data_IF_670264236094
#
_entry.id   IF_670264236094
#
_cell.length_a   1.000
_cell.length_b   1.000
_cell.length_c   1.000
_cell.angle_alpha   90.00
_cell.angle_beta   90.00
_cell.angle_gamma   90.00
#
_symmetry.space_group_name_H-M   'P 1'
#
loop_
_entity.id
_entity.type
_entity.pdbx_description
1 polymer ?
#
# COMPACT_ATOMS: atom_id res chain seq x y z
N UNK A 1 -10.34 25.26 -11.71
CA UNK A 1 -9.79 24.30 -12.86
C UNK A 1 -8.51 25.50 -12.52
N UNK A 2 -7.45 25.28 -12.24
CA UNK A 2 -6.05 25.95 -11.64
C UNK A 2 -5.27 26.08 -13.62
N UNK A 3 -5.35 25.00 -14.18
CA UNK A 3 -4.78 25.36 -15.56
C UNK A 3 -5.66 26.20 -16.62
N UNK A 4 -7.05 26.06 -16.30
CA UNK A 4 -7.61 26.63 -17.20
C UNK A 4 -7.12 28.73 -16.52
N UNK A 5 -6.76 28.85 -15.77
CA UNK A 5 -6.62 30.16 -14.90
C UNK A 5 -5.16 30.55 -15.59
N UNK A 6 -4.43 29.47 -15.81
CA UNK A 6 -3.35 30.15 -16.62
C UNK A 6 -3.46 29.91 -17.83
N UNK A 7 -4.39 29.28 -18.70
CA UNK A 7 -4.69 29.79 -19.94
C UNK A 7 -5.10 30.67 -20.23
N UNK A 8 -5.77 31.43 -19.91
CA UNK A 8 -6.44 32.88 -19.70
C UNK A 8 -5.37 34.14 -19.59
N UNK A 9 -4.45 33.32 -18.70
CA UNK A 9 -3.19 34.67 -18.54
C UNK A 9 -2.25 34.58 -19.26
N UNK A 10 -2.34 33.73 -19.81
CA UNK A 10 -1.32 33.25 -20.98
C UNK A 10 -1.67 34.24 -22.61
N UNK A 11 -3.11 33.73 -22.52
CA UNK A 11 -3.91 34.22 -23.54
C UNK A 11 -3.82 36.06 -23.86
N UNK A 12 -3.62 36.49 -22.28
CA UNK A 12 -3.51 38.14 -22.39
C UNK A 12 -2.63 38.50 -22.04
N UNK A 13 -1.55 38.08 -22.21
CA UNK A 13 0.38 38.06 -22.00
C UNK A 13 0.13 38.75 -20.63
N UNK A 14 -0.36 38.11 -19.38
CA UNK A 14 -0.04 38.20 -17.96
C UNK A 14 0.88 36.90 -17.61
N UNK A 15 1.78 37.30 -17.06
CA UNK A 15 2.96 36.70 -16.02
C UNK A 15 2.14 35.76 -14.95
N UNK A 16 2.17 34.49 -14.52
CA UNK A 16 1.32 34.14 -13.58
C UNK A 16 2.49 34.30 -12.23
N UNK A 17 1.88 34.44 -11.22
CA UNK A 17 2.75 34.68 -9.87
C UNK A 17 3.73 33.58 -9.53
N UNK A 18 5.32 33.30 -9.06
CA UNK A 18 5.94 32.27 -9.23
C UNK A 18 5.39 31.15 -8.13
N UNK A 19 4.88 31.36 -7.31
CA UNK A 19 4.26 30.49 -5.97
C UNK A 19 3.29 29.56 -7.06
N UNK A 20 2.61 30.46 -7.56
CA UNK A 20 1.57 29.89 -9.20
C UNK A 20 2.74 28.85 -9.35
N UNK A 21 2.94 29.13 -10.50
CA UNK A 21 4.04 28.20 -11.25
C UNK A 21 4.29 26.71 -10.31
N UNK A 22 5.35 27.49 -9.43
CA UNK A 22 5.82 26.60 -8.57
C UNK A 22 4.65 24.64 -7.66
N UNK A 23 3.66 25.86 -7.43
CA UNK A 23 2.84 24.48 -6.83
C UNK A 23 1.66 24.14 -7.81
N UNK A 24 1.50 24.53 -9.45
CA UNK A 24 1.66 23.91 -10.31
C UNK A 24 2.33 23.10 -10.77
N UNK A 25 3.38 23.15 -10.76
CA UNK A 25 4.35 22.28 -11.52
C UNK A 25 4.28 20.51 -10.13
N UNK A 26 4.28 21.19 -8.76
CA UNK A 26 4.30 20.20 -8.04
C UNK A 26 3.18 19.30 -8.46
N UNK A 27 1.70 19.79 -8.83
CA UNK A 27 0.77 19.35 -8.83
C UNK A 27 1.04 18.55 -9.87
N UNK A 28 1.92 18.54 -11.01
CA UNK A 28 2.41 17.62 -12.36
C UNK A 28 2.69 17.02 -12.03
N UNK A 29 3.85 17.10 -10.77
CA UNK A 29 4.79 15.84 -10.33
C UNK A 29 3.96 14.66 -9.26
N UNK A 30 3.29 15.00 -8.52
CA UNK A 30 2.38 14.55 -8.13
C UNK A 30 1.40 13.25 -9.14
N UNK A 31 1.19 13.19 -9.62
CA UNK A 31 0.56 12.35 -11.23
C UNK A 31 2.16 11.81 -11.90
N UNK A 32 3.01 12.60 -11.78
CA UNK A 32 4.15 11.52 -12.17
C UNK A 32 4.73 10.34 -11.43
N UNK A 33 4.76 11.03 -10.06
CA UNK A 33 4.94 10.31 -8.81
C UNK A 33 4.43 8.80 -8.58
N UNK A 34 3.12 9.26 -8.50
CA UNK A 34 2.16 8.79 -8.06
C UNK A 34 1.72 7.84 -9.47
N UNK A 35 2.08 7.91 -10.45
CA UNK A 35 1.87 7.21 -11.53
C UNK A 35 2.24 5.45 -11.54
N UNK A 36 1.59 4.40 -11.78
CA UNK A 36 1.58 3.20 -12.18
C UNK A 36 2.50 3.17 -13.39
N UNK A 37 3.20 1.75 -13.59
CA UNK A 37 3.94 1.70 -14.76
C UNK A 37 2.88 1.99 -16.30
N UNK A 38 1.64 1.70 -15.93
CA UNK A 38 1.10 1.74 -17.54
C UNK A 38 0.36 3.36 -17.50
N UNK A 39 1.00 4.03 -16.37
CA UNK A 39 0.61 5.63 -16.85
C UNK A 39 -0.90 6.09 -16.12
N UNK A 40 -1.02 5.30 -15.42
CA UNK A 40 -2.57 5.56 -14.88
C UNK A 40 -2.01 5.55 -12.74
N UNK A 41 -3.11 6.81 -12.90
CA UNK A 41 -3.38 6.60 -10.85
C UNK A 41 -4.41 5.34 -10.42
N UNK A 42 -4.20 4.86 -9.74
CA UNK A 42 -5.05 4.06 -8.83
C UNK A 42 -6.01 4.22 -8.69
N UNK A 43 -7.42 3.92 -8.74
CA UNK A 43 -8.68 4.62 -8.53
C UNK A 43 -8.87 4.36 -6.59
N UNK A 44 -8.13 5.25 -6.20
CA UNK A 44 -8.50 5.66 -4.16
C UNK A 44 -9.52 6.35 -4.30
N UNK A 45 -10.07 6.08 -3.42
CA UNK A 45 -11.42 7.20 -2.63
C UNK A 45 -12.65 6.85 -3.98
N UNK A 46 -12.97 8.35 -4.04
CA UNK A 46 -13.93 8.28 -5.05
C UNK A 46 -13.57 8.92 -6.72
N UNK A 47 -12.42 7.75 -6.53
CA UNK A 47 -11.81 7.71 -7.95
C UNK A 47 -12.08 6.43 -8.71
N UNK A 48 -12.14 6.29 -10.18
CA UNK A 48 -11.08 4.98 -10.63
C UNK A 48 -9.98 5.52 -11.01
N UNK A 49 -9.75 4.32 -12.02
CA UNK A 49 -8.23 4.51 -12.47
C UNK A 49 -8.04 6.01 -13.39
N UNK A 50 -7.08 6.66 -12.97
CA UNK A 50 -6.85 7.97 -13.85
C UNK A 50 -5.70 8.06 -14.84
N UNK A 51 -6.42 8.01 -16.33
CA UNK A 51 -5.57 8.27 -16.79
C UNK A 51 -4.52 9.86 -16.76
N UNK A 52 -2.89 10.02 -16.69
CA UNK A 52 -2.49 10.81 -16.22
C UNK A 52 -1.24 10.75 -17.23
N UNK A 53 -0.82 10.25 -18.51
CA UNK A 53 -0.48 10.80 -20.27
C UNK A 53 -0.95 11.84 -20.47
N UNK A 54 -2.54 12.22 -20.25
CA UNK A 54 -3.32 13.32 -20.70
C UNK A 54 -2.76 14.64 -19.62
N UNK A 55 -2.65 14.65 -18.60
CA UNK A 55 -2.16 15.32 -17.89
C UNK A 55 -0.37 15.75 -17.56
N UNK A 56 -0.11 14.45 -18.32
CA UNK A 56 1.67 14.76 -18.06
C UNK A 56 1.62 15.76 -19.31
N UNK A 57 1.05 15.59 -20.82
CA UNK A 57 1.01 16.14 -21.88
C UNK A 57 0.64 18.15 -21.36
N UNK A 58 -0.28 17.79 -20.94
CA UNK A 58 -0.61 19.40 -20.19
C UNK A 58 0.64 19.90 -19.38
N UNK A 59 1.53 18.68 -18.99
CA UNK A 59 2.67 19.39 -18.43
C UNK A 59 2.76 19.77 -19.07
N UNK A 60 4.06 19.23 -20.16
CA UNK A 60 5.10 19.45 -21.12
C UNK A 60 4.64 21.03 -21.45
N UNK A 61 3.39 21.29 -22.01
CA UNK A 61 2.90 22.50 -22.23
C UNK A 61 3.38 23.65 -21.70
N UNK A 62 3.04 23.40 -20.51
CA UNK A 62 3.45 24.79 -19.08
C UNK A 62 5.10 24.01 -18.58
N UNK A 63 5.39 23.30 -19.02
CA UNK A 63 6.82 23.07 -18.75
C UNK A 63 7.33 22.21 -19.69
N UNK A 64 7.95 22.87 -20.79
CA UNK A 64 8.78 22.34 -21.87
C UNK A 64 10.01 21.63 -21.60
N UNK A 65 10.56 22.27 -20.59
CA UNK A 65 12.14 21.43 -20.29
C UNK A 65 11.85 20.24 -19.28
N UNK A 66 10.68 19.78 -18.82
CA UNK A 66 10.43 18.66 -17.72
C UNK A 66 10.29 17.41 -18.72
N UNK A 67 11.75 16.18 -19.19
CA UNK A 67 11.66 15.46 -20.06
C UNK A 67 10.81 14.34 -19.35
N UNK A 68 10.60 14.35 -18.13
CA UNK A 68 10.54 13.58 -17.50
C UNK A 68 8.69 13.43 -17.60
N UNK A 69 8.48 14.64 -17.91
CA UNK A 69 6.60 14.64 -18.33
C UNK A 69 6.28 14.29 -20.07
N UNK A 70 7.13 14.60 -20.76
CA UNK A 70 7.64 13.98 -21.73
C UNK A 70 7.64 12.26 -21.84
N UNK A 71 8.30 11.97 -20.88
CA UNK A 71 8.73 10.47 -20.98
C UNK A 71 7.01 10.46 -20.20
N UNK A 72 6.05 10.20 -19.70
CA UNK A 72 5.13 10.50 -18.65
C UNK A 72 3.77 9.87 -19.96
N UNK A 73 3.91 11.36 -20.42
CA UNK A 73 2.97 11.39 -21.71
C UNK A 73 3.02 10.53 -23.06
N UNK A 74 4.35 9.76 -23.03
CA UNK A 74 4.59 9.17 -23.98
C UNK A 74 5.03 7.58 -23.81
N UNK A 75 4.61 7.34 -22.60
CA UNK A 75 5.36 6.09 -21.74
C UNK A 75 6.47 5.49 -22.20
N UNK A 76 7.13 6.11 -22.16
CA UNK A 76 8.60 6.13 -22.65
C UNK A 76 9.07 6.11 -24.21
N UNK A 77 8.13 6.27 -25.05
CA UNK A 77 8.64 6.87 -26.20
C UNK A 77 9.82 7.72 -26.77
N UNK A 78 9.48 9.20 -25.64
CA UNK A 78 10.08 10.43 -25.92
C UNK A 78 10.70 11.14 -24.50
N UNK A 79 11.44 11.72 -24.26
CA UNK A 79 11.52 12.60 -23.32
C UNK A 79 12.73 11.36 -22.48
N UNK A 80 12.59 11.70 -21.11
CA UNK A 80 14.00 11.05 -20.26
C UNK A 80 12.85 10.58 -19.10
N UNK A 81 13.17 9.21 -18.59
CA UNK A 81 12.89 8.49 -17.30
C UNK A 81 13.12 9.33 -16.60
N UNK A 82 12.35 9.45 -15.39
CA UNK A 82 12.41 10.24 -14.01
C UNK A 82 13.67 8.87 -13.34
N UNK A 83 14.50 10.57 -12.66
CA UNK A 83 15.10 9.52 -11.70
C UNK A 83 14.80 9.09 -10.40
N UNK A 84 13.46 9.89 -9.98
CA UNK A 84 13.38 9.34 -8.78
C UNK A 84 12.91 7.72 -8.72
N UNK A 85 12.66 6.92 -8.41
CA UNK A 85 12.11 5.71 -7.83
C UNK A 85 11.23 5.84 -6.60
N UNK A 86 11.21 4.91 -6.15
CA UNK A 86 10.35 5.09 -4.64
C UNK A 86 10.64 6.55 -3.83
N UNK A 87 9.00 7.10 -3.39
CA UNK A 87 8.99 8.32 -2.64
C UNK A 87 7.98 7.66 -2.22
N UNK A 88 8.10 8.90 -1.32
CA UNK A 88 6.70 9.40 0.02
C UNK A 88 6.46 10.98 0.00
N UNK A 89 5.07 11.26 -0.62
CA UNK A 89 4.33 12.18 -0.45
C UNK A 89 3.51 12.57 0.95
N UNK A 90 4.42 13.69 1.78
CA UNK A 90 4.33 13.64 3.43
C UNK A 90 2.88 14.25 3.57
N UNK A 91 1.92 15.39 2.74
CA UNK A 91 1.12 15.63 3.16
C UNK A 91 -0.12 14.91 2.77
N UNK A 92 0.04 14.27 1.37
CA UNK A 92 -1.49 13.55 1.30
C UNK A 92 -1.22 11.71 1.66
N UNK A 93 -0.16 11.71 2.47
CA UNK A 93 0.18 10.15 3.13
C UNK A 93 0.23 9.02 2.15
N UNK A 94 0.61 9.20 0.89
CA UNK A 94 0.60 8.59 0.04
C UNK A 94 2.31 8.09 -0.36
N UNK A 95 2.74 6.78 0.12
CA UNK A 95 4.05 5.84 -0.59
C UNK A 95 4.15 5.06 -1.78
N UNK A 96 4.91 5.63 -2.36
CA UNK A 96 5.16 4.84 -3.43
C UNK A 96 6.47 4.00 -3.70
N UNK A 97 6.10 2.62 -3.43
CA UNK A 97 7.41 2.00 -3.80
C UNK A 97 7.58 0.80 -5.13
N UNK A 98 8.55 1.14 -5.68
CA UNK A 98 8.91 0.96 -7.08
C UNK A 98 10.16 0.13 -7.43
N UNK A 99 10.16 -0.96 -7.89
CA UNK A 99 11.33 -1.32 -9.07
C UNK A 99 11.89 -0.72 -9.87
N UNK A 100 10.81 -0.55 -10.64
CA UNK A 100 11.67 0.55 -11.90
C UNK A 100 10.31 1.62 -12.47
N UNK A 101 10.45 1.54 -13.73
CA UNK A 101 9.13 2.53 -14.49
C UNK A 101 8.72 1.57 -15.85
N UNK A 102 9.44 0.68 -16.07
CA UNK A 102 8.77 -0.26 -16.97
C UNK A 102 7.64 -0.93 -16.68
N UNK A 103 6.56 -1.03 -17.91
CA UNK A 103 5.81 -2.30 -17.85
C UNK A 103 5.75 -3.07 -16.74
N UNK A 104 6.71 -4.39 -16.83
CA UNK A 104 6.83 -5.16 -15.83
C UNK A 104 7.56 -4.81 -14.32
N UNK A 105 7.54 -3.37 -14.22
CA UNK A 105 8.03 -3.19 -12.76
C UNK A 105 6.76 -3.22 -11.70
N UNK A 106 7.36 -4.23 -10.69
CA UNK A 106 6.56 -4.33 -9.51
C UNK A 106 6.53 -2.46 -8.93
N UNK A 107 5.14 -2.06 -8.68
CA UNK A 107 4.40 -1.10 -7.51
C UNK A 107 3.99 -1.31 -6.75
N UNK A 108 3.42 -0.29 -5.75
CA UNK A 108 2.68 -0.35 -4.76
C UNK A 108 2.65 1.14 -4.42
N UNK A 109 1.25 1.40 -4.16
CA UNK A 109 0.89 2.88 -3.82
C UNK A 109 0.17 2.30 -2.12
N UNK A 110 0.78 2.63 -0.96
CA UNK A 110 0.23 2.56 0.15
C UNK A 110 -0.20 3.77 0.88
N UNK A 111 -1.49 3.84 1.40
CA UNK A 111 -1.98 4.88 1.52
C UNK A 111 -2.24 4.93 2.82
N UNK A 112 -1.35 6.06 3.86
CA UNK A 112 -1.16 6.36 4.61
C UNK A 112 -1.52 7.91 5.10
N UNK A 113 -2.66 8.45 4.49
CA UNK A 113 -3.00 9.73 4.13
C UNK A 113 -4.16 10.13 5.37
N UNK A 114 -4.21 11.08 5.45
CA UNK A 114 -5.37 11.76 6.33
C UNK A 114 -6.51 11.27 5.84
N UNK A 115 -7.72 11.79 6.45
CA UNK A 115 -9.03 11.07 6.06
C UNK A 115 -9.13 12.28 5.19
N UNK A 116 -9.19 13.35 4.48
CA UNK A 116 -9.83 14.16 3.58
C UNK A 116 -10.97 14.25 3.36
N UNK A 117 -11.44 15.10 2.43
CA UNK A 117 -12.53 15.92 2.31
C UNK A 117 -13.97 15.70 1.42
N UNK A 118 -14.99 15.38 1.57
CA UNK A 118 -16.24 15.12 0.90
C UNK A 118 -15.99 13.72 0.15
N UNK A 119 -14.84 13.35 -0.51
CA UNK A 119 -14.48 12.39 -1.13
C UNK A 119 -14.11 10.46 -0.64
N UNK A 120 -13.66 10.99 0.58
CA UNK A 120 -13.07 9.56 1.17
C UNK A 120 -13.65 8.62 1.68
N UNK A 121 -13.23 7.73 1.95
CA UNK A 121 -13.42 6.14 2.06
C UNK A 121 -12.80 6.12 3.81
N UNK A 122 -13.14 4.82 4.49
CA UNK A 122 -12.95 4.41 5.46
C UNK A 122 -11.73 3.35 5.53
N UNK A 123 -10.53 3.64 4.71
CA UNK A 123 -9.43 3.00 4.20
C UNK A 123 -8.38 3.22 4.83
N UNK A 124 -7.59 3.53 5.37
CA UNK A 124 -6.84 3.83 6.56
C UNK A 124 -5.51 2.94 6.55
N UNK A 125 -4.57 3.21 5.85
CA UNK A 125 -3.59 2.25 5.83
C UNK A 125 -3.67 1.33 4.48
N UNK A 126 -4.54 1.06 3.78
CA UNK A 126 -5.20 0.51 2.05
C UNK A 126 -3.72 0.53 1.73
N UNK A 127 -3.56 0.05 0.43
CA UNK A 127 -2.58 -0.37 -0.48
C UNK A 127 -2.97 -0.90 -1.61
N UNK A 128 -2.55 -0.82 -2.66
CA UNK A 128 -2.68 -1.40 -4.39
C UNK A 128 -1.30 -2.26 -4.83
N UNK A 129 -1.26 -3.27 -5.14
CA UNK A 129 -0.04 -3.61 -5.90
C UNK A 129 -0.16 -3.92 -7.53
N UNK A 130 0.58 -3.54 -8.25
CA UNK A 130 0.16 -3.47 -9.85
C UNK A 130 2.07 -4.20 -10.09
N UNK A 131 2.08 -5.16 -10.86
CA UNK A 131 3.82 -5.78 -11.57
C UNK A 131 2.99 -6.60 -12.83
N UNK A 132 3.86 -6.57 -13.37
CA UNK A 132 4.02 -7.09 -14.67
C UNK A 132 2.86 -7.07 -15.47
N UNK A 133 2.69 -5.46 -15.62
CA UNK A 133 1.95 -5.06 -16.62
C UNK A 133 0.32 -5.05 -16.03
N UNK A 134 0.06 -5.62 -14.94
CA UNK A 134 -1.47 -6.09 -14.33
C UNK A 134 -1.59 -5.73 -12.50
N UNK A 135 -2.94 -4.77 -12.30
CA UNK A 135 -3.39 -5.02 -11.10
C UNK A 135 -3.22 -6.40 -10.42
N UNK A 136 -2.53 -6.46 -9.11
CA UNK A 136 -2.55 -7.59 -8.79
C UNK A 136 -3.31 -7.13 -7.31
N UNK A 137 -3.20 -6.41 -6.20
CA UNK A 137 -4.61 -6.10 -5.20
C UNK A 137 -4.85 -4.47 -6.14
N UNK A 138 -6.26 -4.36 -5.94
CA UNK A 138 -6.80 -3.92 -6.38
C UNK A 138 -7.59 -2.59 -4.82
N UNK A 139 -7.99 -1.17 -5.61
CA UNK A 139 -8.84 -0.62 -4.74
C UNK A 139 -10.35 -0.80 -5.41
N UNK A 140 -11.20 -0.98 -5.02
CA UNK A 140 -12.35 -0.61 -5.62
C UNK A 140 -13.30 0.21 -6.08
N UNK A 141 -12.48 1.43 -5.32
CA UNK A 141 -12.72 2.71 -6.19
C UNK A 141 -14.55 3.06 -6.09
N UNK A 142 -14.97 4.02 -6.59
CA UNK A 142 -15.92 4.42 -6.68
C UNK A 142 -17.38 3.61 -6.83
N UNK A 143 -18.24 4.29 -6.55
CA UNK A 143 -19.76 3.51 -6.67
C UNK A 143 -20.83 5.42 -7.10
N UNK A 144 -21.68 5.05 -7.88
CA UNK A 144 -22.95 6.05 -7.90
C UNK A 144 -22.86 6.87 -6.36
N UNK A 145 -23.42 8.12 -6.62
CA UNK A 145 -23.36 8.67 -5.21
C UNK A 145 -24.97 8.76 -5.09
N UNK A 146 -25.45 7.80 -4.38
CA UNK A 146 -26.95 6.93 -3.95
C UNK A 146 -27.10 6.33 -2.48
N UNK A 147 -27.50 6.19 -2.04
CA UNK A 147 -27.66 5.23 -0.44
C UNK A 147 -27.78 3.90 -0.54
N UNK A 148 -27.43 2.97 -1.69
CA UNK A 148 -27.39 1.94 -1.55
C UNK A 148 -26.00 1.19 -0.73
N UNK A 149 -26.72 -0.29 -0.15
CA UNK A 149 -25.51 -1.14 0.38
C UNK A 149 -23.96 -0.80 -0.84
N UNK A 150 -23.97 -0.58 -1.99
CA UNK A 150 -23.12 -1.05 -2.99
C UNK A 150 -22.08 0.57 -2.62
N UNK A 151 -22.92 1.71 -2.25
CA UNK A 151 -22.29 3.11 -1.84
C UNK A 151 -21.41 3.08 -0.48
N UNK A 152 -22.75 2.17 0.29
CA UNK A 152 -22.09 2.26 1.96
C UNK A 152 -20.88 1.08 1.58
N UNK A 153 -20.94 -0.16 1.06
CA UNK A 153 -19.96 -1.01 0.69
C UNK A 153 -18.34 -0.24 0.05
N UNK A 154 -18.39 0.15 -0.63
CA UNK A 154 -17.38 1.24 -1.27
C UNK A 154 -16.75 2.22 -0.27
N UNK A 155 -17.66 2.59 0.21
CA UNK A 155 -16.83 3.69 1.36
C UNK A 155 -15.87 3.22 2.51
N UNK A 156 -16.66 2.12 3.03
CA UNK A 156 -16.35 0.96 4.23
C UNK A 156 -15.01 0.31 3.99
N UNK A 157 -14.31 0.29 5.22
CA UNK A 157 -13.23 -0.36 5.37
C UNK A 157 -13.33 -1.97 4.41
N UNK A 158 -14.38 -2.41 4.88
CA UNK A 158 -14.88 -3.73 4.05
C UNK A 158 -14.50 -3.99 2.82
N UNK A 159 -14.25 -2.79 1.87
CA UNK A 159 -14.02 -2.51 0.66
C UNK A 159 -12.22 -2.58 0.41
N UNK A 160 -11.31 -2.31 1.24
CA UNK A 160 -9.99 -1.99 1.20
C UNK A 160 -9.03 -2.71 1.77
N UNK A 161 -7.89 -2.92 1.32
CA UNK A 161 -6.93 -3.78 1.65
C UNK A 161 -6.44 -3.54 3.00
N UNK A 162 -7.15 -3.27 4.00
CA UNK A 162 -6.55 -3.23 4.81
C UNK A 162 -7.38 -4.12 6.65
N UNK A 163 -7.79 -3.62 7.78
CA UNK A 163 -7.75 -4.34 8.36
C UNK A 163 -9.01 -3.85 9.17
N UNK A 164 -10.27 -5.01 9.60
CA UNK A 164 -12.23 -4.54 10.31
C UNK A 164 -11.21 -4.92 11.96
N UNK A 165 -12.11 -4.82 12.59
CA UNK A 165 -11.71 -5.30 14.47
C UNK A 165 -13.05 -5.23 14.46
N UNK A 166 -13.19 -6.56 15.29
CA UNK A 166 -14.91 -7.11 15.48
C UNK A 166 -16.12 -7.25 14.62
N UNK A 167 -15.64 -7.37 13.74
CA UNK A 167 -16.58 -7.17 12.36
C UNK A 167 -16.80 -5.07 11.87
N UNK A 168 -16.20 -4.38 12.47
CA UNK A 168 -16.75 -3.13 12.45
C UNK A 168 -15.56 -2.75 11.42
N UNK A 169 -16.35 -1.44 10.76
CA UNK A 169 -15.31 -0.61 9.97
C UNK A 169 -14.25 0.24 10.87
N UNK A 170 -13.47 1.15 10.26
CA UNK A 170 -12.66 2.34 10.42
C UNK A 170 -13.97 2.88 10.37
N UNK A 171 -13.68 4.06 11.76
CA UNK A 171 -14.88 5.54 11.44
C UNK A 171 -14.15 7.02 12.31
N UNK A 172 -13.88 7.58 11.24
CA UNK A 172 -13.27 9.02 10.73
C UNK A 172 -14.68 10.07 10.88
N UNK A 173 -15.47 9.83 9.48
CA UNK A 173 -16.66 10.37 9.00
C UNK A 173 -17.49 11.29 9.67
N UNK A 174 -17.29 10.86 11.46
CA UNK A 174 -18.08 12.07 12.61
C UNK A 174 -17.21 12.47 13.50
N UNK A 175 -15.68 12.75 12.80
CA UNK A 175 -14.60 13.34 13.77
C UNK A 175 -14.83 14.72 13.18
N UNK A 176 -14.51 15.75 14.02
CA UNK A 176 -14.62 17.17 13.43
C UNK A 176 -13.56 17.43 12.05
N UNK A 177 -14.19 18.00 11.61
CA UNK A 177 -14.28 18.31 10.11
C UNK A 177 -12.88 19.05 10.10
N UNK A 178 -12.48 19.80 11.09
CA UNK A 178 -11.20 20.68 11.20
C UNK A 178 -9.98 19.37 11.39
N UNK A 179 -10.31 18.27 11.65
CA UNK A 179 -8.95 16.89 11.85
C UNK A 179 -9.17 16.25 10.43
N UNK A 180 -9.72 16.38 9.46
CA UNK A 180 -9.88 15.61 8.14
C UNK A 180 -8.41 16.00 7.19
N UNK A 181 -8.37 17.71 7.36
CA UNK A 181 -7.14 18.15 6.14
C UNK A 181 -6.20 18.48 7.46
N UNK A 182 -4.72 18.46 6.88
CA UNK A 182 -3.36 18.54 7.32
C UNK A 182 -3.06 19.98 7.34
N UNK A 183 -2.54 20.51 8.17
CA UNK A 183 -1.37 21.44 7.51
C UNK A 183 0.36 21.29 7.67
N UNK A 184 0.45 20.18 8.54
CA UNK A 184 1.56 19.89 8.52
C UNK A 184 1.95 18.06 7.87
N UNK A 185 2.72 18.14 7.52
CA UNK A 185 3.46 16.66 7.05
C UNK A 185 2.74 15.21 7.69
N UNK A 186 2.40 14.10 7.54
CA UNK A 186 1.99 12.95 7.92
C UNK A 186 3.20 12.68 8.92
N UNK A 187 2.92 12.23 10.03
CA UNK A 187 4.17 10.96 10.91
C UNK A 187 4.37 10.12 10.48
N UNK A 188 4.39 9.63 9.12
CA UNK A 188 4.80 8.80 7.98
C UNK A 188 6.46 8.37 8.47
N UNK A 189 6.73 6.73 8.71
CA UNK A 189 8.34 6.61 8.78
C UNK A 189 9.15 5.99 7.90
N UNK A 190 9.46 6.41 6.84
CA UNK A 190 9.65 6.28 5.60
C UNK A 190 11.37 6.16 5.33
N UNK A 191 12.18 4.84 4.48
CA UNK A 191 12.99 4.98 4.03
C UNK A 191 13.13 4.31 2.50
N UNK A 192 13.60 4.45 1.68
CA UNK A 192 14.31 4.11 0.20
C UNK A 192 15.62 3.57 -0.08
N UNK A 193 15.98 2.40 -0.56
CA UNK A 193 17.31 2.73 -0.99
C UNK A 193 17.26 1.63 -2.39
N UNK A 194 18.63 1.73 -3.08
CA UNK A 194 18.29 0.45 -4.41
C UNK A 194 17.82 -0.88 -3.61
N UNK A 195 18.22 -1.47 -2.69
CA UNK A 195 17.89 -2.73 -2.16
C UNK A 195 16.59 -3.29 -1.21
N UNK A 196 15.70 -1.98 -0.65
CA UNK A 196 15.11 -1.93 -0.45
C UNK A 196 13.75 -0.54 0.21
N UNK A 197 12.43 -0.90 0.26
CA UNK A 197 12.05 -0.23 1.20
C UNK A 197 11.27 -0.11 2.21
N UNK A 198 11.18 1.04 2.97
CA UNK A 198 10.37 0.81 4.34
C UNK A 198 9.43 2.04 4.48
N UNK A 199 7.95 1.69 4.72
CA UNK A 199 7.12 2.47 5.32
C UNK A 199 6.55 1.90 6.28
N UNK A 200 6.09 2.68 7.27
CA UNK A 200 4.87 2.42 8.28
C UNK A 200 3.95 3.70 8.74
N UNK A 201 2.58 3.54 8.71
CA UNK A 201 1.59 4.58 9.41
C UNK A 201 0.95 3.72 10.07
N UNK A 202 -0.01 4.78 10.85
CA UNK A 202 -0.43 4.19 12.27
C UNK A 202 -1.87 5.44 11.98
N UNK A 203 -3.22 4.18 12.33
CA UNK A 203 -4.70 4.42 12.64
C UNK A 203 -4.57 4.09 14.44
N UNK A 204 -5.81 5.18 14.31
CA UNK A 204 -5.83 5.40 16.20
C UNK A 204 -6.75 5.65 16.19
N UNK A 205 -7.75 5.96 15.29
CA UNK A 205 -9.01 6.92 15.95
C UNK A 205 -10.64 6.09 15.96
N UNK A 206 -9.92 5.00 16.05
CA UNK A 206 -11.45 3.59 16.45
C UNK A 206 -12.29 2.83 15.52
N UNK A 207 -13.26 2.10 15.41
CA UNK A 207 -13.88 1.04 15.22
C UNK A 207 -15.24 1.28 15.61
N UNK A 208 -16.29 1.23 14.73
CA UNK A 208 -17.43 1.17 14.58
C UNK A 208 -17.66 3.09 14.82
N UNK A 209 -19.47 3.27 14.38
CA UNK A 209 -19.90 4.88 14.36
C UNK A 209 -19.63 5.37 15.71
N UNK A 210 -19.74 4.70 16.53
CA UNK A 210 -19.52 5.36 18.01
C UNK A 210 -18.23 5.64 18.15
N UNK A 211 -17.32 4.69 17.45
CA UNK A 211 -15.43 4.43 17.99
C UNK A 211 -15.39 3.79 19.04
N UNK A 212 -16.09 2.84 19.78
CA UNK A 212 -16.05 2.35 20.84
C UNK A 212 -15.10 1.30 20.84
N UNK A 213 -14.83 0.84 19.76
CA UNK A 213 -13.69 -0.15 19.81
C UNK A 213 -12.50 0.40 19.29
N UNK A 214 -11.47 0.20 20.49
CA UNK A 214 -10.30 1.05 20.44
C UNK A 214 -8.99 0.15 19.84
N UNK A 215 -8.28 0.03 19.18
CA UNK A 215 -7.26 -0.64 18.56
C UNK A 215 -6.86 0.28 18.25
N UNK A 216 -5.56 1.06 18.04
CA UNK A 216 -4.50 1.18 17.34
C UNK A 216 -4.07 0.05 16.74
N UNK A 217 -3.74 0.70 15.01
CA UNK A 217 -3.18 -0.57 13.88
C UNK A 217 -2.35 0.26 13.27
N UNK A 218 -1.12 -0.48 13.52
CA UNK A 218 0.50 -0.06 12.93
C UNK A 218 0.37 -0.72 11.73
N UNK A 219 0.79 -0.42 10.49
CA UNK A 219 0.98 -1.01 9.16
C UNK A 219 2.16 -0.75 8.96
N UNK A 220 3.57 -1.58 8.87
CA UNK A 220 4.57 -1.76 8.56
C UNK A 220 4.77 -2.50 6.99
N UNK A 221 5.43 -1.81 6.01
CA UNK A 221 5.51 -2.48 4.72
C UNK A 221 6.97 -2.45 4.41
N UNK A 222 7.73 -3.48 3.99
CA UNK A 222 8.88 -3.82 3.95
C UNK A 222 9.06 -3.96 2.16
N UNK A 223 9.32 -3.76 1.26
CA UNK A 223 9.90 -3.63 -0.25
C UNK A 223 11.37 -4.59 -0.22
N UNK A 224 11.22 -5.61 -0.57
CA UNK A 224 12.61 -6.19 -1.37
C UNK A 224 12.67 -6.22 -2.55
N UNK A 225 13.99 -5.31 -2.59
CA UNK A 225 13.39 -4.83 -4.13
C UNK A 225 14.63 -5.89 -5.35
N UNK A 226 13.94 -6.10 -6.67
CA UNK A 226 12.58 -6.23 -7.09
C UNK A 226 11.26 -6.95 -6.70
N UNK A 227 11.51 -7.91 -5.72
CA UNK A 227 10.79 -8.96 -5.39
C UNK A 227 9.52 -9.18 -5.08
N UNK A 228 9.51 -8.60 -3.66
CA UNK A 228 8.18 -9.18 -3.38
C UNK A 228 8.53 -7.94 -2.05
N UNK A 229 7.28 -8.00 -1.08
CA UNK A 229 6.53 -7.12 -0.40
C UNK A 229 6.35 -7.88 0.85
N UNK A 230 6.92 -7.57 2.13
CA UNK A 230 6.31 -7.90 3.53
C UNK A 230 5.30 -6.78 4.01
N UNK A 231 4.48 -6.87 4.66
CA UNK A 231 3.05 -6.38 5.21
C UNK A 231 3.06 -6.57 6.75
N UNK A 232 3.12 -5.97 7.86
CA UNK A 232 3.07 -6.51 9.04
C UNK A 232 2.29 -5.44 9.48
N UNK A 233 1.40 -6.35 10.38
CA UNK A 233 0.35 -5.32 10.46
C UNK A 233 0.47 -5.34 12.66
N UNK A 234 0.56 -4.54 13.36
CA UNK A 234 -0.03 -4.61 15.16
C UNK A 234 -0.63 -4.23 15.41
N UNK A 235 -1.84 -4.90 15.83
CA UNK A 235 -3.02 -4.28 16.61
C UNK A 235 -2.71 -4.24 17.97
N UNK A 236 -2.94 -2.84 18.44
CA UNK A 236 -2.65 -2.48 20.13
C UNK A 236 -4.07 -2.19 20.60
N UNK A 237 -4.84 -3.38 21.30
CA UNK A 237 -5.89 -2.89 22.10
C UNK A 237 -5.92 -1.90 23.47
N UNK A 238 -7.17 -1.26 23.50
CA UNK A 238 -6.92 -0.82 24.68
C UNK A 238 -7.64 -1.11 26.32
N UNK A 239 -7.95 -2.10 25.80
CA UNK A 239 -8.67 -3.21 26.91
C UNK A 239 -8.03 -4.68 26.79
N UNK A 240 -8.54 -5.58 27.64
CA UNK A 240 -7.59 -6.78 27.77
C UNK A 240 -8.68 -8.23 27.09
N UNK A 241 -9.68 -7.64 26.36
CA UNK A 241 -10.78 -8.67 25.49
C UNK A 241 -9.97 -9.00 24.67
N UNK A 242 -10.73 -10.30 24.04
CA UNK A 242 -10.18 -10.79 22.63
C UNK A 242 -10.86 -10.15 21.65
N UNK A 243 -10.28 -10.00 20.68
CA UNK A 243 -10.74 -8.86 19.04
C UNK A 243 -10.89 -9.86 18.37
N UNK A 244 -11.12 -9.81 17.51
CA UNK A 244 -11.54 -10.39 16.33
C UNK A 244 -10.67 -9.47 15.20
N UNK A 245 -9.70 -9.85 14.80
CA UNK A 245 -9.05 -8.87 13.77
C UNK A 245 -9.25 -9.83 11.91
N UNK A 246 -9.87 -9.04 11.07
CA UNK A 246 -10.11 -9.42 9.78
C UNK A 246 -9.12 -8.50 8.67
N UNK A 247 -8.35 -8.97 8.23
CA UNK A 247 -7.36 -8.56 6.93
C UNK A 247 -8.28 -9.03 5.56
N UNK A 248 -8.21 -7.98 5.09
CA UNK A 248 -8.63 -8.05 3.32
C UNK A 248 -7.69 -7.83 2.32
N UNK A 249 -8.02 -8.51 1.47
CA UNK A 249 -7.15 -8.51 -0.05
C UNK A 249 -8.12 -8.67 -1.69
N UNK A 250 -7.92 -7.56 -1.94
CA UNK A 250 -9.00 -7.48 -3.27
C UNK A 250 -8.57 -7.61 -4.14
N UNK A 251 -8.23 -9.04 -4.71
CA UNK A 251 -7.84 -9.45 -6.07
C UNK A 251 -8.38 -9.46 -7.51
N UNK A 252 -7.69 -8.17 -8.08
CA UNK A 252 -8.70 -8.21 -9.67
C UNK A 252 -7.81 -9.29 -10.84
N UNK A 253 -8.36 -10.56 -10.58
CA UNK A 253 -8.28 -11.28 -11.10
C UNK A 253 -9.48 -12.64 -11.56
N UNK A 254 -9.79 -13.45 -12.00
CA UNK A 254 -10.44 -14.46 -12.27
C UNK A 254 -10.65 -15.22 -11.26
N UNK A 255 -9.52 -15.90 -10.85
CA UNK A 255 -9.82 -16.69 -9.35
C UNK A 255 -8.73 -16.87 -8.83
N UNK A 256 -8.67 -17.32 -7.20
CA UNK A 256 -8.18 -17.87 -6.27
C UNK A 256 -8.36 -19.25 -5.55
N UNK A 257 -7.60 -19.59 -4.67
CA UNK A 257 -7.17 -21.11 -4.19
C UNK A 257 -6.13 -21.02 -2.74
N UNK A 258 -7.09 -21.67 -1.87
CA UNK A 258 -6.46 -21.96 -0.27
C UNK A 258 -5.52 -22.63 -0.55
N UNK A 259 -4.23 -22.48 -0.19
CA UNK A 259 -3.42 -24.13 -0.05
C UNK A 259 -3.93 -24.29 1.33
N UNK A 260 -4.70 -25.44 2.39
CA UNK A 260 -4.45 -25.82 3.03
C UNK A 260 -3.69 -25.93 4.51
N UNK A 261 -2.27 -25.98 4.16
CA UNK A 261 -1.08 -26.52 4.98
C UNK A 261 -0.89 -25.41 4.72
N UNK A 262 -0.43 -24.53 4.22
CA UNK A 262 0.27 -23.13 4.58
C UNK A 262 -0.76 -21.68 4.73
N UNK A 263 -1.93 -22.13 4.53
CA UNK A 263 -2.93 -21.16 4.35
C UNK A 263 -2.36 -20.16 3.03
N UNK A 264 -1.60 -20.44 2.80
CA UNK A 264 -1.02 -19.46 1.00
C UNK A 264 -2.56 -19.43 0.10
N UNK A 265 -2.56 -17.79 0.12
CA UNK A 265 -3.40 -17.96 -1.20
C UNK A 265 -2.86 -17.71 -2.56
N UNK A 266 -2.82 -18.44 -3.39
CA UNK A 266 -2.76 -18.07 -5.06
C UNK A 266 -3.36 -17.77 -6.11
N UNK A 267 -3.33 -16.88 -6.47
CA UNK A 267 -4.50 -16.38 -7.82
C UNK A 267 -4.16 -17.57 -8.68
N UNK A 268 -5.15 -17.89 -9.97
CA UNK A 268 -5.10 -18.68 -10.77
C UNK A 268 -5.49 -18.22 -12.26
N UNK A 269 -4.99 -17.21 -12.47
CA UNK A 269 -5.35 -16.58 -14.18
C UNK A 269 -4.03 -17.66 -14.93
N UNK A 270 -4.56 -18.17 -15.57
CA UNK A 270 -3.84 -19.28 -16.47
C UNK A 270 -3.25 -18.32 -17.58
N UNK A 271 -3.44 -16.87 -18.20
CA UNK A 271 -2.80 -16.21 -19.09
C UNK A 271 -2.73 -14.68 -18.65
N UNK A 272 -1.79 -14.85 -17.83
CA UNK A 272 -0.89 -13.65 -16.66
C UNK A 272 -0.19 -13.44 -16.10
N UNK A 273 0.40 -12.55 -15.10
CA UNK A 273 0.89 -12.32 -14.33
C UNK A 273 -0.26 -13.02 -12.49
N UNK A 274 0.82 -13.35 -12.37
CA UNK A 274 -0.42 -13.74 -10.69
C UNK A 274 0.62 -13.38 -9.60
N UNK A 275 -0.16 -13.20 -8.32
CA UNK A 275 0.16 -13.16 -7.00
C UNK A 275 -0.34 -14.31 -5.97
N UNK A 276 1.04 -14.22 -4.80
CA UNK A 276 0.52 -15.55 -3.92
C UNK A 276 0.74 -14.73 -2.30
N UNK A 277 0.15 -14.67 -1.74
CA UNK A 277 -0.24 -14.49 -0.30
C UNK A 277 0.24 -15.47 0.68
N UNK A 278 1.41 -15.15 1.40
CA UNK A 278 2.35 -16.00 2.08
C UNK A 278 1.71 -15.43 3.55
N UNK A 279 0.77 -16.27 4.47
CA UNK A 279 0.36 -15.04 6.19
C UNK A 279 1.78 -15.68 6.53
N UNK A 280 2.27 -15.82 7.60
CA UNK A 280 3.39 -16.12 8.44
C UNK A 280 2.50 -17.31 9.31
N UNK A 281 3.05 -18.73 9.24
CA UNK A 281 2.40 -19.71 10.10
C UNK A 281 1.70 -18.99 11.36
N UNK A 282 0.77 -19.57 11.46
CA UNK A 282 0.01 -19.41 12.81
C UNK A 282 -0.96 -20.24 12.77
N UNK A 283 -1.13 -21.18 13.78
CA UNK A 283 -2.38 -22.13 14.00
C UNK A 283 -3.68 -21.34 14.44
N UNK A 284 -3.64 -20.69 14.92
CA UNK A 284 -5.00 -19.40 15.18
C UNK A 284 -5.48 -18.41 13.77
N UNK A 285 -4.66 -18.31 13.20
CA UNK A 285 -5.20 -17.47 11.53
C UNK A 285 -6.27 -18.48 10.93
N UNK A 286 -7.26 -18.06 10.40
CA UNK A 286 -8.21 -18.81 9.53
C UNK A 286 -8.06 -17.97 8.21
N UNK A 287 -8.21 -18.42 7.04
CA UNK A 287 -8.35 -17.96 6.14
C UNK A 287 -9.72 -18.42 5.03
N UNK A 288 -10.26 -17.41 4.46
CA UNK A 288 -11.55 -17.87 3.45
C UNK A 288 -11.33 -16.88 2.18
N UNK A 289 -12.11 -17.33 1.16
CA UNK A 289 -12.20 -16.51 -0.02
C UNK A 289 -13.76 -16.12 -0.17
N UNK A 290 -13.45 -14.84 0.20
CA UNK A 290 -15.14 -14.52 -0.14
C UNK A 290 -15.33 -13.93 -1.65
N UNK A 291 -16.34 -13.98 -2.99
CA UNK A 291 -15.91 -12.89 -3.57
C UNK A 291 -17.96 -13.14 -4.28
N UNK A 292 -18.42 -11.97 -4.45
CA UNK A 292 -19.81 -12.02 -5.11
C UNK A 292 -21.10 -12.06 -3.57
N UNK A 293 -20.36 -11.94 -2.39
CA UNK A 293 -21.05 -11.89 -1.39
C UNK A 293 -22.35 -10.84 -1.59
N UNK A 294 -24.05 -10.63 -1.11
CA UNK A 294 -24.56 -10.11 -0.83
C UNK A 294 -25.14 -9.73 0.29
N UNK A 295 -25.49 -11.14 1.10
CA UNK A 295 -25.56 -10.75 2.45
C UNK A 295 -24.54 -11.38 3.38
N UNK A 296 -24.61 -11.36 4.57
CA UNK A 296 -25.35 -10.31 5.38
C UNK A 296 -24.83 -8.97 5.39
N UNK A 297 -23.76 -8.44 4.60
CA UNK A 297 -23.18 -7.77 4.16
C UNK A 297 -22.31 -7.62 2.71
N UNK A 298 -22.92 -7.05 1.87
CA UNK A 298 -21.84 -6.61 0.41
C UNK A 298 -20.60 -6.65 0.70
N UNK A 299 -19.76 -8.10 -0.14
CA UNK A 299 -18.37 -8.01 0.11
C UNK A 299 -18.02 -8.69 -1.14
N UNK A 300 -16.27 -8.93 -1.37
CA UNK A 300 -15.62 -9.23 -2.96
C UNK A 300 -16.65 -9.11 -3.63
N UNK A 301 -16.42 -7.31 -4.29
CA UNK A 301 -17.07 -6.95 -5.22
C UNK A 301 -16.05 -5.37 -5.85
N UNK A 302 -16.04 -5.55 -7.10
CA UNK A 302 -15.33 -4.06 -7.83
C UNK A 302 -16.43 -4.11 -8.67
N UNK A 303 -16.74 -2.66 -8.88
CA UNK A 303 -17.32 -2.04 -10.13
C UNK A 303 -16.59 -1.84 -11.29
N UNK A 304 -18.19 -2.70 -12.58
CA UNK A 304 -17.49 -2.71 -13.57
C UNK A 304 -17.84 -1.53 -14.35
N UNK A 305 -18.51 -0.97 -14.21
CA UNK A 305 -19.63 -0.02 -15.30
C UNK A 305 -20.39 0.83 -14.09
N UNK A 306 -21.21 2.12 -14.40
CA UNK A 306 -22.13 2.78 -13.82
C UNK A 306 -22.95 1.63 -13.48
N UNK A 307 -23.16 1.63 -11.97
CA UNK A 307 -24.51 0.60 -11.58
C UNK A 307 -24.01 -0.82 -11.63
N UNK A 308 -22.96 -1.38 -11.92
CA UNK A 308 -22.69 -2.93 -11.88
C UNK A 308 -21.73 -2.95 -11.95
N UNK A 309 -21.56 -4.27 -10.49
CA UNK A 309 -20.12 -4.65 -10.12
C UNK A 309 -19.86 -5.98 -10.24
N UNK A 310 -19.13 -6.71 -10.71
CA UNK A 310 -18.91 -8.16 -10.47
C UNK A 310 -18.11 -8.58 -9.41
N UNK A 311 -18.11 -9.63 -9.11
CA UNK A 311 -17.04 -10.43 -8.06
C UNK A 311 -15.50 -10.36 -8.10
N UNK A 312 -15.49 -10.30 -7.43
CA UNK A 312 -13.66 -10.28 -7.48
C UNK A 312 -13.12 -11.19 -5.98
N UNK A 313 -12.48 -12.55 -6.12
CA UNK A 313 -11.60 -12.87 -5.19
C UNK A 313 -11.41 -12.30 -4.11
N UNK A 314 -11.74 -12.23 -2.32
CA UNK A 314 -11.18 -11.18 -1.75
C UNK A 314 -11.00 -12.20 -0.56
N UNK A 315 -9.71 -12.68 -0.16
CA UNK A 315 -8.85 -13.36 0.92
C UNK A 315 -9.59 -12.46 2.12
N UNK A 316 -9.82 -13.12 3.10
CA UNK A 316 -10.06 -12.65 4.37
C UNK A 316 -9.65 -13.54 4.99
N UNK A 317 -8.28 -12.83 5.59
CA UNK A 317 -7.51 -13.58 6.84
C UNK A 317 -7.98 -12.97 8.17
N UNK A 318 -8.69 -14.13 9.05
CA UNK A 318 -9.51 -13.80 10.43
C UNK A 318 -8.10 -14.51 11.58
N UNK A 319 -8.32 -13.80 13.26
CA UNK A 319 -7.82 -14.41 13.84
C UNK A 319 -8.26 -13.69 14.93
N UNK A 320 -9.03 -14.19 15.69
CA UNK A 320 -9.34 -13.93 17.26
C UNK A 320 -8.12 -14.09 18.97
N UNK A 321 -7.76 -12.59 19.48
CA UNK A 321 -6.87 -12.74 19.96
C UNK A 321 -6.83 -11.94 20.78
N UNK A 322 -6.68 -11.92 22.19
CA UNK A 322 -6.43 -11.12 23.81
C UNK A 322 -4.81 -10.11 23.36
N UNK A 323 -5.24 -8.80 23.85
CA UNK A 323 -3.37 -8.24 23.88
C UNK A 323 -3.44 -7.96 22.49
N UNK A 324 -1.87 -7.48 22.22
CA UNK A 324 -0.82 -6.97 21.49
C UNK A 324 -1.10 -8.10 20.16
N UNK A 325 -1.92 -8.10 19.13
CA UNK A 325 -1.93 -9.10 17.64
C UNK A 325 -0.87 -8.51 16.61
N UNK A 326 0.05 -9.45 16.33
CA UNK A 326 0.63 -8.96 14.68
C UNK A 326 0.32 -10.40 14.02
N UNK A 327 -0.04 -9.83 12.95
CA UNK A 327 -0.40 -10.25 11.13
C UNK A 327 1.01 -9.69 10.66
N UNK A 328 1.22 -10.61 9.13
CA UNK A 328 2.54 -10.80 8.86
C UNK A 328 2.08 -11.32 7.35
N UNK A 329 2.12 -10.32 6.58
CA UNK A 329 2.17 -11.51 5.22
C UNK A 329 3.03 -10.88 4.21
N UNK A 330 3.71 -12.11 3.10
CA UNK A 330 4.64 -11.93 2.29
C UNK A 330 3.76 -12.09 0.65
N UNK A 331 3.69 -10.87 0.33
CA UNK A 331 3.13 -10.34 -1.41
C UNK A 331 4.09 -10.62 -2.44
N UNK A 332 3.95 -11.80 -3.21
CA UNK A 332 4.93 -12.57 -3.87
C UNK A 332 4.25 -12.74 -5.37
N UNK A 333 4.38 -11.42 -6.47
CA UNK A 333 4.10 -11.42 -7.72
C UNK A 333 5.05 -12.25 -8.80
N UNK A 334 4.28 -13.32 -9.53
CA UNK A 334 5.23 -13.90 -10.20
C UNK A 334 4.63 -13.17 -11.89
N UNK A 335 5.54 -13.63 -12.70
CA UNK A 335 4.86 -12.96 -14.10
C UNK A 335 4.75 -14.49 -15.01
N UNK A 336 3.94 -14.09 -15.64
CA UNK A 336 3.20 -15.09 -16.76
C UNK A 336 3.79 -16.34 -16.62
N UNK A 337 2.88 -17.74 -16.34
CA UNK A 337 3.49 -18.74 -16.94
C UNK A 337 5.08 -19.37 -15.71
N UNK A 338 5.23 -17.85 -14.53
CA UNK A 338 5.85 -18.49 -13.24
C UNK A 338 5.49 -18.90 -11.99
N UNK A 339 6.04 -19.73 -11.61
CA UNK A 339 5.67 -20.30 -10.06
C UNK A 339 5.97 -19.43 -9.10
N UNK A 340 5.61 -19.49 -7.87
CA UNK A 340 5.92 -18.73 -6.39
C UNK A 340 7.43 -19.55 -6.00
N UNK A 341 8.21 -19.20 -5.69
CA UNK A 341 9.61 -19.80 -5.53
C UNK A 341 9.30 -20.27 -3.55
N UNK A 342 8.50 -19.14 -3.35
CA UNK A 342 8.69 -19.36 -2.31
C UNK A 342 7.96 -21.04 -1.47
N UNK A 343 8.40 -21.86 -0.36
CA UNK A 343 8.04 -22.94 0.25
C UNK A 343 7.34 -23.02 1.22
N UNK A 344 7.45 -21.73 2.03
CA UNK A 344 7.34 -21.61 3.68
C UNK A 344 7.48 -20.31 4.23
N UNK A 345 6.44 -20.10 4.93
CA UNK A 345 6.78 -18.65 5.63
C UNK A 345 6.82 -18.49 7.22
N UNK A 346 7.57 -18.87 7.83
CA UNK A 346 7.49 -19.22 9.04
C UNK A 346 7.86 -17.92 10.12
N UNK A 347 7.20 -18.28 11.55
CA UNK A 347 7.23 -17.24 12.90
C UNK A 347 8.61 -18.03 12.97
N UNK A 348 9.53 -17.01 13.20
CA UNK A 348 11.10 -17.20 14.42
C UNK A 348 10.69 -16.90 15.55
N UNK A 349 11.24 -17.14 16.23
CA UNK A 349 10.93 -16.44 18.20
C UNK A 349 12.07 -15.63 18.24
N UNK A 350 11.81 -15.13 18.55
CA UNK A 350 12.52 -13.81 19.36
C UNK A 350 12.91 -14.34 20.74
N UNK A 351 14.24 -14.18 20.92
CA UNK A 351 14.82 -14.40 22.24
C UNK A 351 15.22 -13.45 22.73
N UNK A 352 15.11 -11.97 22.25
CA UNK A 352 15.43 -10.47 22.82
C UNK A 352 14.41 -9.82 22.43
N UNK A 353 13.79 -9.45 22.83
CA UNK A 353 12.92 -7.78 22.19
C UNK A 353 11.65 -7.95 22.19
N UNK A 354 10.61 -7.31 21.95
CA UNK A 354 9.52 -7.16 20.95
C UNK A 354 9.37 -6.90 19.46
N UNK A 355 8.44 -7.43 18.87
CA UNK A 355 7.95 -7.62 17.72
C UNK A 355 7.96 -8.61 16.74
N UNK A 356 8.40 -8.71 15.63
CA UNK A 356 8.06 -9.86 15.41
C UNK A 356 9.80 -10.54 14.37
N UNK A 357 9.35 -11.63 14.64
CA UNK A 357 10.32 -12.37 13.44
C UNK A 357 10.00 -13.27 12.19
N UNK A 358 10.25 -13.49 11.05
CA UNK A 358 9.47 -14.85 10.08
C UNK A 358 11.28 -15.27 9.42
N UNK A 359 10.97 -15.98 9.00
CA UNK A 359 11.97 -16.42 7.95
C UNK A 359 11.00 -17.17 6.51
N UNK A 360 11.64 -16.99 5.20
CA UNK A 360 10.74 -17.21 4.15
C UNK A 360 11.74 -18.48 2.99
N UNK A 361 11.42 -19.42 3.02
CA UNK A 361 12.19 -20.43 2.76
C UNK A 361 11.83 -20.26 0.93
N UNK A 362 13.08 -21.00 -0.01
CA UNK A 362 12.50 -20.95 -1.37
C UNK A 362 13.16 -22.38 -1.69
N UNK A 363 13.10 -21.92 -2.80
CA UNK A 363 12.89 -23.72 -3.58
C UNK A 363 14.16 -24.09 -3.84
N UNK A 364 15.00 -22.74 -3.79
CA UNK A 364 16.39 -22.97 -4.63
C UNK A 364 17.27 -23.14 -3.77
N UNK A 365 17.22 -22.98 -2.57
CA UNK A 365 17.90 -23.05 -1.10
C UNK A 365 17.93 -21.91 -0.65
N UNK A 366 17.56 -20.56 -1.02
CA UNK A 366 17.69 -19.55 -0.32
C UNK A 366 16.96 -19.58 0.67
N UNK A 367 17.02 -18.59 2.09
CA UNK A 367 16.27 -18.25 2.56
C UNK A 367 16.73 -16.98 3.62
N UNK A 368 15.07 -16.07 3.33
CA UNK A 368 15.53 -14.85 3.86
C UNK A 368 14.55 -14.41 5.12
N UNK A 369 15.35 -14.23 6.13
CA UNK A 369 15.32 -13.42 7.57
C UNK A 369 14.82 -12.38 7.36
N UNK A 370 13.49 -11.80 8.15
CA UNK A 370 13.00 -10.90 8.23
C UNK A 370 12.90 -10.89 10.19
N UNK A 371 13.27 -9.67 10.64
CA UNK A 371 12.62 -8.92 11.56
C UNK A 371 12.12 -7.55 11.77
N UNK A 372 11.13 -7.27 12.54
CA UNK A 372 10.62 -5.77 13.02
C UNK A 372 10.59 -6.15 14.08
N UNK A 373 11.22 -4.72 15.13
CA UNK A 373 10.96 -4.29 16.04
C UNK A 373 9.63 -3.65 16.27
N UNK A 374 9.27 -3.62 17.58
CA UNK A 374 7.65 -2.23 17.85
C UNK A 374 8.39 -1.16 18.11
N UNK A 375 9.51 -0.63 18.46
CA UNK A 375 9.99 0.38 18.99
C UNK A 375 11.47 0.78 18.03
N UNK A 376 11.85 1.68 17.45
CA UNK A 376 13.11 1.99 16.49
C UNK A 376 14.08 1.80 17.87
N UNK A 377 14.04 1.95 19.04
CA UNK A 377 15.50 1.98 20.28
C UNK A 377 15.61 0.37 20.69
N UNK A 378 14.41 -0.43 20.68
CA UNK A 378 15.01 -1.74 20.79
C UNK A 378 16.09 -2.46 19.98
N UNK A 379 16.66 -3.44 20.84
CA UNK A 379 17.55 -4.74 20.39
C UNK A 379 16.43 -5.86 19.90
N UNK A 380 16.48 -6.34 19.07
CA UNK A 380 15.91 -8.00 18.67
C UNK A 380 17.15 -9.10 18.54
N UNK A 381 16.98 -10.22 19.50
CA UNK A 381 17.41 -11.59 18.65
C UNK A 381 16.70 -12.70 18.69
N UNK A 382 17.07 -13.07 17.26
CA UNK A 382 16.30 -14.27 16.80
C UNK A 382 16.86 -15.24 15.89
N UNK A 383 16.51 -15.95 16.04
CA UNK A 383 17.68 -16.97 15.23
C UNK A 383 18.95 -17.35 15.75
N UNK A 384 19.97 -16.65 14.53
CA UNK A 384 21.24 -16.66 15.17
C UNK A 384 21.88 -14.95 15.01
N UNK A 385 21.00 -14.13 14.74
CA UNK A 385 21.20 -12.93 14.22
C UNK A 385 20.58 -11.50 15.54
N UNK A 386 21.25 -11.36 15.92
CA UNK A 386 21.31 -9.75 16.40
C UNK A 386 21.19 -8.35 15.75
N UNK A 387 20.07 -7.39 16.11
CA UNK A 387 20.06 -6.51 15.70
C UNK A 387 19.22 -5.27 16.47
N UNK A 388 19.74 -4.05 16.06
CA UNK A 388 19.41 -2.94 16.80
C UNK A 388 18.11 -1.35 15.96
N UNK A 389 18.28 -2.48 14.79
CA UNK A 389 17.36 -1.90 13.65
C UNK A 389 16.19 -2.13 13.93
N UNK A 390 15.09 -1.11 13.28
CA UNK A 390 13.58 -1.28 13.73
C UNK A 390 13.31 -2.32 12.48
N UNK A 391 13.92 -2.40 11.29
CA UNK A 391 13.39 -3.59 10.38
C UNK A 391 15.14 -4.54 10.47
N UNK A 392 14.82 -5.36 9.81
CA UNK A 392 16.12 -6.30 9.93
C UNK A 392 15.91 -7.44 8.57
N UNK A 393 16.94 -7.27 7.76
CA UNK A 393 16.30 -8.25 6.69
C UNK A 393 17.82 -9.12 6.37
N UNK A 394 17.58 -10.19 6.12
CA UNK A 394 18.93 -11.34 6.52
C UNK A 394 19.23 -12.46 5.09
N UNK A 395 19.84 -12.28 4.36
CA UNK A 395 19.24 -13.50 3.32
C UNK A 395 20.51 -14.32 2.82
N UNK A 396 20.15 -15.79 3.06
CA UNK A 396 20.94 -17.11 3.11
C UNK A 396 21.07 -17.67 1.59
N UNK A 397 21.67 -18.47 1.54
CA UNK A 397 22.09 -19.46 0.21
C UNK A 397 22.69 -20.78 0.99
N UNK A 398 22.03 -21.69 0.87
CA UNK A 398 22.46 -22.69 1.95
C UNK A 398 23.20 -22.80 2.99
N UNK A 399 22.51 -21.95 3.86
CA UNK A 399 22.96 -21.39 5.18
C UNK A 399 24.01 -20.18 5.09
N UNK A 400 24.87 -20.20 4.37
CA UNK A 400 25.87 -19.07 4.39
C UNK A 400 24.69 -16.99 4.16
N UNK A 401 25.37 -16.23 4.52
CA UNK A 401 24.57 -14.61 4.28
C UNK A 401 25.22 -14.78 3.16
N UNK A 402 24.25 -14.06 2.47
CA UNK A 402 24.81 -13.38 1.28
C UNK A 402 24.12 -12.28 1.16
N UNK A 403 22.85 -11.59 1.64
CA UNK A 403 22.62 -9.99 1.51
C UNK A 403 22.38 -10.27 2.83
N UNK A 404 22.29 -8.31 3.40
CA UNK A 404 21.90 -8.30 4.72
C UNK A 404 21.30 -6.74 4.65
N UNK A 405 20.32 -6.28 5.33
CA UNK A 405 19.46 -5.29 5.45
C UNK A 405 19.48 -4.87 6.71
N UNK A 406 19.86 -3.60 6.95
CA UNK A 406 19.87 -2.94 8.54
C UNK A 406 19.26 -1.97 8.42
N UNK A 407 17.58 -1.73 8.62
CA UNK A 407 16.99 -0.43 8.64
C UNK A 407 17.22 0.11 10.38
N UNK A 408 18.49 1.14 10.59
CA UNK A 408 18.71 1.75 11.44
C UNK A 408 18.86 3.51 11.37
N UNK A 409 18.86 4.40 10.52
CA UNK A 409 18.93 5.50 10.59
C UNK A 409 19.00 6.38 8.74
N UNK A 410 18.49 5.17 8.36
CA UNK A 410 17.30 6.10 7.32
C UNK A 410 15.94 6.29 7.15
N UNK A 411 15.16 6.23 8.05
CA UNK A 411 14.00 6.23 8.38
C UNK A 411 14.06 8.07 8.79
N UNK A 412 13.51 8.73 7.65
CA UNK A 412 12.86 9.77 7.68
C UNK A 412 11.30 9.61 8.39
N UNK A 413 11.20 10.58 9.89
CA UNK A 413 10.05 11.00 10.33
C UNK A 413 9.63 12.51 8.69
N UNK A 414 8.68 12.26 8.15
CA UNK A 414 8.33 12.57 7.21
C UNK A 414 7.44 14.23 8.10
N UNK A 415 6.82 13.84 9.23
CA UNK A 415 6.69 15.33 10.08
C UNK A 415 7.62 16.11 10.27
N UNK A 416 9.26 15.69 9.99
CA UNK A 416 10.83 16.46 10.55
C UNK A 416 11.37 17.14 9.31
N UNK A 417 10.97 16.33 8.07
CA UNK A 417 11.60 16.53 6.60
C UNK A 417 10.39 17.37 6.45
N UNK A 418 10.34 19.00 6.37
CA UNK A 418 9.65 19.47 5.82
C UNK A 418 10.66 20.91 4.81
N UNK A 419 11.47 19.65 3.92
CA UNK A 419 12.81 20.16 2.93
C UNK A 419 11.88 19.85 1.54
N UNK A 420 12.01 21.35 0.63
CA UNK A 420 11.33 21.09 -0.59
C UNK A 420 12.26 20.05 -1.26
N UNK A 421 11.61 19.24 -1.93
CA UNK A 421 12.57 18.73 -3.17
C UNK A 421 12.34 19.79 -3.92
N UNK A 422 13.38 20.46 -4.08
CA UNK A 422 14.20 20.93 -5.41
C UNK A 422 14.01 19.99 -6.36
N UNK A 423 13.48 19.97 -7.54
CA UNK A 423 13.83 19.26 -8.60
C UNK A 423 14.87 20.01 -9.15
N UNK A 424 16.19 19.49 -8.80
CA UNK A 424 17.35 20.54 -9.64
C UNK A 424 18.03 19.92 -11.15
#
# INVERSE_FOLDING_TARGET
NFALAWDVAQTNDIAMPADYVLKMEKMFDYNLLAAMPNGYLPGLNDSGTVDVMTQARMGVRYFPERKDYLWLATLGKEGAQPTVGSVALPFSGHIIMRSGWSRDDRYMLFDAGPFGYGHQHEDALSFVIYAYGKYMLIDVGNYPYDSSEWRKYVLSTRAHNTIMVDGQDQHRRDRPRREYVIDKPMSIKWASTEKYDYASGVYDDGYARDNHVKVEHKRSVFFVKPDYWIVVDKLTPQDDAPHKYSSMFHLDMTGARIDNDSKAVHTTDEKGANLTIWPMADKSLSVGIVSGQKEPVVQGWIRAKAYECRPIPTPVFEKQQAGVTRLAYVFYPTAEGAACPIKDVKQVVLQRGEGLALSIDFGDGRTDYFALADDSNQKLSFDTFHSDSIATYMRTQNGNIVDSILCKHAIQDMSKTATRHKFD
#
